data_IF_516974234507
#
_entry.id   IF_516974234507
#
_cell.length_a   1.000
_cell.length_b   1.000
_cell.length_c   1.000
_cell.angle_alpha   90.00
_cell.angle_beta   90.00
_cell.angle_gamma   90.00
#
_symmetry.space_group_name_H-M   'P 1'
#
loop_
_entity.id
_entity.type
_entity.pdbx_description
1 polymer ?
#
# COMPACT_ATOMS: atom_id res chain seq x y z
N UNK A 1 -11.99 4.59 -4.43
CA UNK A 1 -9.97 4.56 -4.02
C UNK A 1 -9.41 5.68 -4.65
N UNK A 2 -8.44 5.78 -3.37
CA UNK A 2 -7.61 6.99 -3.55
C UNK A 2 -5.93 6.44 -3.76
N UNK A 3 -5.10 7.68 -4.05
CA UNK A 3 -3.72 7.58 -3.99
C UNK A 3 -3.11 8.94 -3.45
N UNK A 4 -2.02 8.68 -2.62
CA UNK A 4 -1.69 9.89 -2.14
C UNK A 4 -0.13 9.88 -1.66
N UNK A 5 0.59 10.95 -1.28
CA UNK A 5 2.03 10.80 -0.68
C UNK A 5 1.42 11.02 0.70
N UNK A 6 2.71 11.12 1.21
CA UNK A 6 2.25 11.19 2.66
C UNK A 6 2.14 12.76 3.24
N UNK A 7 1.13 13.06 4.09
CA UNK A 7 1.26 14.72 4.32
C UNK A 7 2.33 15.28 4.83
N UNK A 8 2.33 16.69 5.00
CA UNK A 8 3.62 17.12 5.41
C UNK A 8 3.09 18.21 6.81
N UNK A 9 3.50 16.89 7.73
CA UNK A 9 2.31 17.69 9.21
C UNK A 9 3.81 18.01 9.77
N UNK A 10 5.11 17.23 9.75
CA UNK A 10 6.25 17.36 10.53
C UNK A 10 6.26 17.55 11.61
N UNK A 11 7.49 17.82 12.70
CA UNK A 11 6.97 17.63 14.13
C UNK A 11 6.43 18.67 14.90
N UNK A 12 6.07 19.67 14.28
CA UNK A 12 5.34 20.68 14.90
C UNK A 12 3.35 20.30 14.22
N UNK A 13 3.23 19.32 13.98
CA UNK A 13 1.90 18.71 13.42
C UNK A 13 0.93 20.05 12.98
N UNK A 14 1.85 20.53 11.81
CA UNK A 14 1.15 21.30 11.15
C UNK A 14 0.27 20.74 10.12
N UNK A 15 -0.88 22.08 9.60
CA UNK A 15 -2.02 21.13 9.07
C UNK A 15 -2.69 22.15 8.06
N UNK A 16 -3.50 21.67 6.92
CA UNK A 16 -3.44 21.97 5.66
C UNK A 16 -5.52 21.96 5.56
N UNK A 17 -5.89 23.04 5.94
CA UNK A 17 -7.33 23.03 5.74
C UNK A 17 -8.10 22.77 4.52
N UNK A 18 -7.41 22.97 3.50
CA UNK A 18 -7.73 22.72 2.02
C UNK A 18 -7.58 21.11 1.42
N UNK A 19 -6.46 20.45 2.36
CA UNK A 19 -6.30 18.83 2.10
C UNK A 19 -7.39 18.27 3.41
N UNK A 20 -7.56 19.08 4.53
CA UNK A 20 -8.80 18.59 5.29
C UNK A 20 -9.98 18.41 4.76
N UNK A 21 -10.55 19.55 3.82
CA UNK A 21 -11.84 20.34 2.94
C UNK A 21 -11.72 18.57 1.78
N UNK A 22 -10.30 18.70 1.48
CA UNK A 22 -10.76 17.64 -0.10
C UNK A 22 -10.69 16.62 0.65
N UNK A 23 -10.45 16.06 1.31
CA UNK A 23 -10.89 14.63 2.13
C UNK A 23 -12.30 14.53 2.70
N UNK A 24 -12.87 16.14 2.88
CA UNK A 24 -14.02 16.11 3.15
C UNK A 24 -14.99 15.97 2.67
N UNK A 25 -14.88 16.54 1.17
CA UNK A 25 -15.56 16.22 0.26
C UNK A 25 -16.15 14.99 -0.42
N UNK A 26 -15.48 13.77 -0.32
CA UNK A 26 -15.89 12.79 -0.48
C UNK A 26 -16.43 12.26 0.54
N UNK A 27 -17.13 12.76 1.89
CA UNK A 27 -17.43 12.29 2.56
C UNK A 27 -19.02 12.45 3.06
N UNK A 28 -20.02 11.51 3.09
CA UNK A 28 -20.91 12.25 3.60
C UNK A 28 -21.22 11.68 5.24
N UNK A 29 -22.19 12.57 6.02
CA UNK A 29 -22.69 12.66 7.30
C UNK A 29 -22.91 11.48 8.04
N UNK A 30 -22.19 10.96 8.36
CA UNK A 30 -21.91 9.68 9.11
C UNK A 30 -21.14 8.25 8.69
N UNK A 31 -20.09 9.05 7.43
CA UNK A 31 -19.48 7.88 6.31
C UNK A 31 -18.12 8.10 7.70
N UNK A 32 -17.59 6.61 7.05
CA UNK A 32 -16.41 6.18 8.07
C UNK A 32 -15.37 5.77 6.95
N UNK A 33 -14.19 6.38 6.47
CA UNK A 33 -13.50 5.70 5.52
C UNK A 33 -12.14 5.57 6.15
N UNK A 34 -11.11 4.73 5.29
CA UNK A 34 -9.91 4.23 5.56
C UNK A 34 -8.75 5.00 5.17
N UNK A 35 -7.73 5.48 5.58
CA UNK A 35 -6.80 5.46 5.09
C UNK A 35 -5.41 4.10 5.23
N UNK A 36 -4.63 3.47 4.38
CA UNK A 36 -3.81 2.32 4.31
C UNK A 36 -2.76 3.55 4.12
N UNK A 37 -2.03 3.03 5.08
CA UNK A 37 -0.37 3.76 5.29
C UNK A 37 0.74 2.38 5.64
N UNK A 38 1.17 2.47 3.81
CA UNK A 38 1.68 1.15 3.70
C UNK A 38 2.77 1.25 4.20
N UNK A 39 3.79 2.79 5.13
CA UNK A 39 4.48 2.31 5.99
C UNK A 39 4.55 1.41 7.45
N UNK A 40 5.48 1.01 7.86
CA UNK A 40 5.33 0.92 9.60
C UNK A 40 5.16 1.94 10.39
N UNK A 41 4.78 1.67 11.62
CA UNK A 41 4.41 2.83 11.94
C UNK A 41 5.76 3.58 12.94
N UNK A 42 7.11 2.86 12.58
CA UNK A 42 7.92 3.69 13.41
C UNK A 42 8.58 4.02 12.05
N UNK A 43 8.43 3.97 11.03
CA UNK A 43 8.45 4.41 9.62
C UNK A 43 7.93 5.62 9.74
N UNK A 44 6.57 5.42 9.67
CA UNK A 44 5.54 7.17 9.80
C UNK A 44 6.07 8.10 10.82
N UNK A 45 6.38 7.53 11.74
CA UNK A 45 7.22 8.22 12.75
C UNK A 45 8.21 8.82 12.85
N UNK A 46 9.36 8.35 12.11
CA UNK A 46 10.46 9.00 11.58
C UNK A 46 10.28 9.75 10.08
N UNK A 47 9.16 9.78 9.29
CA UNK A 47 9.51 10.59 8.19
C UNK A 47 8.41 11.60 8.77
N UNK A 48 7.84 11.74 10.18
CA UNK A 48 7.20 13.09 10.50
C UNK A 48 8.33 13.84 11.32
N UNK A 49 9.70 12.97 11.43
CA UNK A 49 10.88 14.21 11.95
C UNK A 49 11.62 14.81 11.08
N UNK A 50 10.81 14.07 9.65
CA UNK A 50 11.99 14.90 8.29
C UNK A 50 11.16 15.67 7.87
N UNK A 51 9.95 15.67 8.76
CA UNK A 51 8.73 16.87 7.95
C UNK A 51 7.65 16.43 7.31
N UNK A 52 7.39 15.04 6.83
CA UNK A 52 6.36 14.14 6.62
C UNK A 52 5.44 13.99 7.65
N UNK A 53 4.88 12.83 7.52
CA UNK A 53 4.02 12.58 8.76
C UNK A 53 2.72 12.00 8.33
N UNK A 54 1.68 11.80 9.08
CA UNK A 54 0.53 10.94 9.15
C UNK A 54 -0.72 11.71 9.45
N UNK A 55 -2.06 11.16 9.10
CA UNK A 55 -3.45 12.32 9.48
C UNK A 55 -3.95 12.21 10.59
N UNK A 56 -3.43 12.69 11.38
CA UNK A 56 -4.55 13.45 12.92
C UNK A 56 -5.32 12.86 13.23
N UNK A 57 -6.22 12.06 13.78
CA UNK A 57 -7.80 11.83 14.04
C UNK A 57 -8.03 13.14 14.55
N UNK A 58 -7.77 14.27 15.06
CA UNK A 58 -8.32 14.98 15.41
C UNK A 58 -8.33 15.83 14.45
N UNK A 59 -7.69 15.97 13.29
CA UNK A 59 -8.09 16.89 11.82
C UNK A 59 -8.86 15.92 10.71
N UNK A 60 -8.62 14.65 10.89
CA UNK A 60 -9.25 13.79 10.31
C UNK A 60 -10.61 12.87 11.07
N UNK A 61 -11.83 13.19 10.99
CA UNK A 61 -12.36 12.42 12.17
C UNK A 61 -13.08 11.23 11.57
N UNK A 62 -13.26 11.59 10.63
CA UNK A 62 -14.02 10.28 9.71
C UNK A 62 -13.30 9.09 9.62
N UNK A 63 -11.28 9.63 9.08
CA UNK A 63 -10.48 9.18 8.59
C UNK A 63 -10.06 7.96 9.33
N UNK A 64 -9.92 6.66 9.50
CA UNK A 64 -9.59 5.79 10.30
C UNK A 64 -8.23 4.84 9.91
N UNK A 65 -7.12 5.44 10.19
CA UNK A 65 -5.61 5.02 9.68
C UNK A 65 -5.48 3.61 10.03
N UNK A 66 -4.88 2.61 9.16
CA UNK A 66 -4.32 1.53 9.02
C UNK A 66 -3.17 1.23 9.10
N UNK A 67 -2.25 1.05 9.04
CA UNK A 67 -0.89 0.56 8.99
C UNK A 67 -0.54 -0.97 8.24
N UNK A 68 0.11 -1.16 7.35
CA UNK A 68 0.48 -1.89 6.63
C UNK A 68 1.80 -1.93 5.84
N UNK A 69 2.58 -2.52 6.75
CA UNK A 69 3.93 -2.36 6.81
C UNK A 69 4.22 -2.80 5.28
N UNK A 70 4.89 -2.38 4.36
CA UNK A 70 4.73 -3.19 2.61
C UNK A 70 6.62 -3.26 3.08
N UNK A 71 7.81 -3.90 2.70
CA UNK A 71 8.77 -3.86 2.48
C UNK A 71 9.09 -3.14 1.06
N UNK A 72 10.32 -1.80 0.83
CA UNK A 72 10.78 -1.66 -0.07
C UNK A 72 11.94 -1.80 -0.55
N UNK A 73 12.73 -1.44 -1.75
CA UNK A 73 14.42 -1.49 -1.97
C UNK A 73 14.88 -2.30 -1.66
N UNK A 74 16.00 -1.96 -0.90
CA UNK A 74 17.27 -3.28 -0.53
C UNK A 74 16.58 -4.56 0.41
N UNK A 75 15.52 -4.23 1.10
CA UNK A 75 15.30 -5.62 1.78
C UNK A 75 14.86 -6.62 1.03
N UNK A 76 13.49 -5.76 0.05
CA UNK A 76 13.00 -6.71 -1.05
C UNK A 76 13.63 -7.20 -1.85
N UNK A 77 15.08 -6.54 -2.59
CA UNK A 77 15.86 -6.91 -3.68
C UNK A 77 16.17 -8.22 -2.69
N UNK A 78 16.76 -7.81 -2.18
CA UNK A 78 17.79 -9.02 -0.83
C UNK A 78 16.82 -10.45 -1.22
N UNK A 79 15.43 -10.00 -0.42
CA UNK A 79 14.31 -11.40 -0.21
C UNK A 79 14.13 -12.16 -2.19
N UNK A 80 14.87 -11.08 -3.07
CA UNK A 80 14.24 -11.79 -4.25
C UNK A 80 15.23 -12.39 -4.40
N UNK A 81 16.87 -11.71 -4.78
CA UNK A 81 17.47 -12.45 -4.74
C UNK A 81 18.09 -14.18 -3.95
N UNK A 82 17.71 -14.03 -2.84
CA UNK A 82 17.47 -15.48 -2.01
C UNK A 82 16.84 -16.51 -2.46
N UNK A 83 15.30 -16.43 -3.20
CA UNK A 83 14.28 -16.66 -3.93
C UNK A 83 15.24 -17.31 -4.96
N UNK A 84 15.69 -16.25 -6.00
CA UNK A 84 16.90 -16.91 -7.53
C UNK A 84 17.57 -17.71 -7.08
N UNK A 85 18.29 -17.88 -5.98
CA UNK A 85 19.55 -18.31 -5.51
C UNK A 85 18.84 -20.00 -4.99
N UNK A 86 17.58 -20.06 -4.48
CA UNK A 86 17.02 -21.05 -4.21
C UNK A 86 16.43 -22.17 -5.61
N UNK A 87 15.84 -20.86 -6.44
CA UNK A 87 15.53 -21.89 -7.91
C UNK A 87 16.19 -22.34 -8.65
N UNK A 88 17.67 -22.03 -8.51
CA UNK A 88 19.14 -22.15 -9.15
C UNK A 88 19.71 -23.16 -8.45
N UNK A 89 18.82 -24.03 -7.48
CA UNK A 89 20.10 -25.08 -6.85
C UNK A 89 19.61 -26.56 -7.71
N UNK A 90 20.53 -26.84 -8.55
CA UNK A 90 20.38 -28.23 -8.68
C UNK A 90 20.21 -29.47 -8.09
N UNK A 91 19.31 -30.15 -7.88
CA UNK A 91 18.90 -31.22 -7.55
C UNK A 91 18.74 -31.42 -6.21
N UNK A 92 18.42 -30.11 -5.16
CA UNK A 92 18.22 -29.56 -4.27
C UNK A 92 17.20 -30.91 -3.57
N UNK A 93 16.61 -31.34 -2.90
CA UNK A 93 15.61 -32.16 -2.02
C UNK A 93 14.48 -30.78 -1.27
N UNK A 94 13.33 -31.50 -1.36
CA UNK A 94 12.83 -31.22 -0.89
C UNK A 94 12.26 -29.90 0.10
N UNK A 95 12.86 -30.73 0.97
CA UNK A 95 12.93 -29.87 2.10
C UNK A 95 13.94 -28.82 2.81
N UNK A 96 15.24 -28.97 1.56
CA UNK A 96 15.98 -28.30 1.44
C UNK A 96 15.45 -26.86 0.30
N UNK A 97 14.71 -27.19 0.08
CA UNK A 97 13.82 -26.09 -1.27
C UNK A 97 13.07 -25.16 -0.60
N UNK A 98 12.70 -26.04 0.25
CA UNK A 98 11.54 -25.38 0.93
C UNK A 98 11.65 -24.40 2.40
N UNK A 99 12.87 -24.92 3.09
CA UNK A 99 14.03 -24.17 3.94
C UNK A 99 14.58 -22.92 3.59
N UNK A 100 14.86 -22.90 1.70
CA UNK A 100 15.46 -21.89 1.72
C UNK A 100 14.24 -21.15 0.56
N UNK A 101 13.43 -21.12 0.44
CA UNK A 101 11.67 -20.52 -0.11
C UNK A 101 11.83 -20.12 1.17
N UNK A 102 11.38 -20.27 2.53
CA UNK A 102 10.41 -19.79 3.46
C UNK A 102 12.06 -18.94 3.94
N UNK A 103 13.63 -19.32 4.54
CA UNK A 103 14.54 -18.08 4.31
C UNK A 103 14.92 -16.86 3.23
N UNK A 104 13.97 -16.93 2.41
CA UNK A 104 14.13 -16.37 1.23
C UNK A 104 12.63 -14.84 1.79
N UNK A 105 11.93 -15.06 2.24
CA UNK A 105 10.66 -14.36 2.91
C UNK A 105 9.72 -13.86 1.90
N UNK A 106 10.07 -14.39 0.28
CA UNK A 106 9.55 -13.24 -1.07
C UNK A 106 7.95 -13.70 -0.60
N UNK A 107 7.10 -15.08 -0.28
CA UNK A 107 6.42 -15.33 -0.51
C UNK A 107 5.28 -14.66 0.56
N UNK A 108 6.53 -14.39 1.59
CA UNK A 108 5.96 -13.05 2.87
C UNK A 108 5.50 -11.98 2.44
N UNK A 109 6.29 -11.53 1.91
CA UNK A 109 6.17 -10.43 0.87
C UNK A 109 4.91 -10.02 0.05
N UNK A 110 4.55 -11.27 -0.72
CA UNK A 110 3.69 -11.27 -1.73
C UNK A 110 2.41 -11.72 -1.05
N UNK A 111 2.24 -12.23 0.13
CA UNK A 111 1.37 -12.11 0.92
C UNK A 111 0.73 -11.08 1.51
N UNK A 112 1.92 -9.98 2.20
CA UNK A 112 1.21 -8.93 2.40
C UNK A 112 0.91 -8.10 1.16
N UNK A 113 1.37 -7.96 0.43
CA UNK A 113 1.00 -7.07 -0.35
C UNK A 113 -0.50 -7.19 -1.15
N UNK A 114 -1.07 -8.37 -1.34
CA UNK A 114 -2.21 -8.96 -1.81
C UNK A 114 -3.10 -8.98 -0.68
N UNK A 115 -2.70 -9.38 0.58
CA UNK A 115 -3.86 -9.29 1.90
C UNK A 115 -3.78 -7.50 1.89
N UNK A 116 -3.30 -6.57 1.46
CA UNK A 116 -3.56 -5.22 1.93
C UNK A 116 -3.96 -4.79 1.22
N UNK A 117 -4.23 -5.26 -0.59
CA UNK A 117 -5.10 -4.89 -1.83
C UNK A 117 -6.60 -5.76 -1.16
N UNK A 118 -6.62 -6.96 -0.82
CA UNK A 118 -7.86 -7.13 -0.61
C UNK A 118 -8.56 -6.59 0.51
N UNK A 119 -7.94 -6.17 1.60
CA UNK A 119 -7.99 -5.06 2.67
C UNK A 119 -8.93 -3.69 1.93
N UNK A 120 -8.31 -3.14 1.30
CA UNK A 120 -9.02 -1.94 0.43
C UNK A 120 -9.99 -2.40 -0.43
N UNK A 121 -10.00 -3.44 -0.94
CA UNK A 121 -11.03 -4.16 -1.65
C UNK A 121 -12.23 -4.10 -1.31
N UNK A 122 -12.06 -4.86 0.28
CA UNK A 122 -12.86 -5.44 0.77
C UNK A 122 -13.73 -3.79 1.56
N UNK A 123 -13.12 -3.44 2.19
CA UNK A 123 -13.41 -1.84 3.00
C UNK A 123 -14.48 -0.64 1.66
N UNK A 124 -13.78 -1.37 -0.11
CA UNK A 124 -14.86 -0.35 -0.93
C UNK A 124 -16.17 -1.24 -1.30
N UNK A 125 -15.69 -2.36 -1.58
CA UNK A 125 -17.13 -3.46 -1.92
C UNK A 125 -18.40 -3.90 -0.92
N UNK A 126 -17.27 -3.93 0.54
CA UNK A 126 -18.13 -4.74 1.25
C UNK A 126 -18.99 -3.54 2.51
N UNK A 127 -17.66 -2.69 3.07
CA UNK A 127 -18.24 -1.65 3.92
C UNK A 127 -18.94 -0.29 3.08
N UNK A 128 -18.58 -0.17 1.74
CA UNK A 128 -18.83 1.05 1.08
C UNK A 128 -17.87 2.36 0.95
N UNK A 129 -17.02 2.05 2.14
CA UNK A 129 -15.64 2.83 2.54
C UNK A 129 -15.49 3.46 1.65
N UNK A 130 -14.98 4.94 1.63
CA UNK A 130 -13.89 5.37 0.84
C UNK A 130 -12.31 4.59 1.36
N UNK A 131 -11.68 5.05 0.44
CA UNK A 131 -10.32 4.48 1.00
C UNK A 131 -9.38 5.25 0.41
N UNK A 132 -8.27 5.77 1.22
CA UNK A 132 -7.01 6.60 0.64
C UNK A 132 -5.56 5.32 0.93
N UNK A 133 -4.81 5.33 -0.07
CA UNK A 133 -3.52 4.50 0.34
C UNK A 133 -2.80 5.23 -0.10
N UNK A 134 -1.54 5.48 0.85
CA UNK A 134 0.04 5.94 0.87
C UNK A 134 0.81 5.52 0.93
N UNK A 135 2.20 6.13 0.73
CA UNK A 135 3.63 5.82 1.06
C UNK A 135 4.05 7.10 1.72
N UNK A 136 5.57 6.76 1.54
CA UNK A 136 5.99 8.30 2.06
C UNK A 136 5.84 8.99 0.48
N UNK A 137 6.29 8.60 -0.61
CA UNK A 137 6.19 9.44 -2.02
C UNK A 137 4.92 9.25 -2.83
N UNK A 138 3.92 7.92 -2.22
CA UNK A 138 2.84 7.56 -3.14
C UNK A 138 3.03 7.04 -4.02
N UNK A 139 4.64 6.23 -4.68
CA UNK A 139 5.07 5.13 -5.67
C UNK A 139 5.00 3.73 -4.92
N UNK A 140 5.65 3.49 -5.77
CA UNK A 140 5.87 1.63 -5.53
C UNK A 140 4.88 1.10 -4.46
N UNK A 141 5.07 0.74 -3.68
CA UNK A 141 3.64 0.23 -2.17
C UNK A 141 2.58 0.48 -2.76
N UNK A 142 2.51 1.85 -3.17
CA UNK A 142 1.10 2.59 -3.11
C UNK A 142 0.69 2.03 -4.30
N UNK A 143 1.23 2.22 -5.42
CA UNK A 143 1.13 1.57 -6.96
C UNK A 143 0.34 -0.01 -6.68
N UNK A 144 1.25 -0.56 -6.02
CA UNK A 144 0.79 -1.95 -6.08
C UNK A 144 -0.30 -2.20 -5.39
N UNK A 145 -0.53 -1.58 -4.24
CA UNK A 145 -1.53 -1.88 -3.63
C UNK A 145 -2.77 -1.55 -4.45
N UNK A 146 -2.71 -0.26 -5.12
CA UNK A 146 -4.24 0.09 -5.59
C UNK A 146 -4.15 -0.52 -7.24
N UNK A 147 -3.27 -1.03 -7.83
CA UNK A 147 -3.51 -1.38 -8.86
C UNK A 147 -4.26 -2.79 -8.85
N UNK A 148 -3.86 -3.71 -7.35
CA UNK A 148 -3.83 -4.66 -6.97
C UNK A 148 -5.32 -4.87 -6.68
N UNK A 149 -5.84 -3.35 -5.97
CA UNK A 149 -7.25 -3.63 -5.40
C UNK A 149 -7.88 -3.20 -6.52
N UNK A 150 -7.34 -2.88 -8.03
CA UNK A 150 -8.38 -2.72 -9.03
C UNK A 150 -8.65 -3.52 -9.69
N UNK A 151 -7.48 -4.77 -10.09
CA UNK A 151 -7.61 -6.23 -10.57
C UNK A 151 -8.79 -6.94 -9.39
N UNK A 152 -8.62 -7.03 -8.33
CA UNK A 152 -9.99 -7.58 -7.59
C UNK A 152 -11.11 -7.08 -7.86
N UNK A 153 -11.48 -5.98 -7.81
CA UNK A 153 -12.68 -5.34 -8.02
C UNK A 153 -13.11 -4.95 -9.13
N UNK A 154 -12.14 -4.96 -10.26
CA UNK A 154 -13.11 -4.38 -12.10
C UNK A 154 -12.57 -5.58 -12.56
N UNK A 155 -13.85 -6.08 -13.34
CA UNK A 155 -13.06 -7.36 -14.39
C UNK A 155 -12.66 -6.88 -15.52
N UNK A 156 -12.95 -5.89 -15.96
CA UNK A 156 -12.11 -4.98 -17.34
C UNK A 156 -10.65 -4.94 -17.28
N UNK A 157 -10.15 -4.75 -15.46
CA UNK A 157 -8.62 -5.00 -15.61
C UNK A 157 -7.95 -6.61 -15.49
N UNK A 158 -8.78 -7.21 -15.72
CA UNK A 158 -8.72 -8.90 -15.96
C UNK A 158 -8.11 -9.01 -17.80
N UNK A 159 -8.67 -8.40 -18.14
CA UNK A 159 -8.72 -8.16 -20.02
C UNK A 159 -7.20 -7.82 -19.96
N UNK A 160 -6.59 -8.51 -21.41
CA UNK A 160 -5.19 -7.93 -21.84
C UNK A 160 -5.39 -6.68 -21.64
N UNK A 161 -6.33 -5.79 -22.74
CA UNK A 161 -5.99 -4.25 -22.47
C UNK A 161 -6.80 -3.94 -21.48
N UNK A 162 -7.59 -4.28 -20.84
CA UNK A 162 -7.68 -3.40 -19.13
C UNK A 162 -6.66 -3.51 -18.64
N UNK A 163 -5.69 -5.17 -18.33
CA UNK A 163 -4.72 -4.62 -17.72
C UNK A 163 -3.51 -3.67 -17.89
N UNK A 164 -2.98 -3.74 -19.58
CA UNK A 164 -2.59 -2.59 -20.04
C UNK A 164 -2.65 -1.28 -19.81
N UNK A 165 -3.81 -0.91 -19.97
CA UNK A 165 -4.77 0.39 -19.17
C UNK A 165 -4.49 0.73 -18.01
N UNK A 166 -4.51 -0.62 -17.02
CA UNK A 166 -4.25 -0.32 -15.57
C UNK A 166 -2.93 0.03 -15.44
N UNK A 167 -1.96 -0.42 -15.95
CA UNK A 167 -0.41 0.03 -15.88
C UNK A 167 0.20 1.29 -16.81
N UNK A 168 -0.52 1.43 -17.50
CA UNK A 168 -0.57 2.91 -17.88
C UNK A 168 -0.79 3.75 -17.01
N UNK A 169 -2.31 3.62 -16.74
CA UNK A 169 -2.97 5.20 -15.82
C UNK A 169 -1.98 5.03 -13.94
N UNK A 170 -1.66 3.61 -13.91
CA UNK A 170 -1.65 3.61 -12.35
C UNK A 170 0.43 3.76 -12.19
N UNK A 171 1.01 2.94 -13.54
CA UNK A 171 2.70 3.25 -13.24
C UNK A 171 3.08 4.07 -13.56
N UNK A 172 3.07 4.68 -15.23
CA UNK A 172 3.48 5.16 -16.03
C UNK A 172 3.32 6.51 -16.03
N UNK A 173 1.83 7.40 -15.93
CA UNK A 173 0.97 8.38 -16.31
C UNK A 173 1.62 8.82 -14.82
N UNK A 174 2.00 8.37 -13.80
CA UNK A 174 2.91 8.79 -11.98
C UNK A 174 3.48 10.03 -12.13
#
# INVERSE_FOLDING_TARGET
LLRSSQPLTGPNRRRCREDEKLLGTILDEGDRAFIIDTRSAQAAKQARMGGGGTEPKSFYPQWRRLHRALDRGRPLQESFTRLVEACGEPAASVERWLSRLDSSRWLGHVKAALSTACLAAQCLDREGSNVLVHGAEGTDTTLLVTALAQLILDPACRSLQGFLALLQREWIEV
#
